data_IF_449933659290
#
_entry.id   IF_449933659290
#
_cell.length_a   1.000
_cell.length_b   1.000
_cell.length_c   1.000
_cell.angle_alpha   90.00
_cell.angle_beta   90.00
_cell.angle_gamma   90.00
#
_symmetry.space_group_name_H-M   'P 1'
#
loop_
_entity.id
_entity.type
_entity.pdbx_description
1 polymer ?
#
# COMPACT_ATOMS: atom_id res chain seq x y z
N UNK A 1 16.11 3.54 -21.47
CA UNK A 1 14.80 4.06 -20.76
C UNK A 1 14.29 2.69 -20.70
N UNK A 2 14.35 2.43 -18.79
CA UNK A 2 13.71 1.76 -18.39
C UNK A 2 11.89 1.80 -18.32
N UNK A 3 11.47 1.88 -19.03
CA UNK A 3 9.85 1.87 -19.63
C UNK A 3 8.65 1.07 -18.39
N UNK A 4 7.73 1.81 -17.82
CA UNK A 4 6.36 0.59 -16.64
C UNK A 4 5.86 -0.29 -17.41
N UNK A 5 6.25 -0.39 -18.73
CA UNK A 5 5.72 -1.96 -19.86
C UNK A 5 6.75 -2.89 -19.34
N UNK A 6 8.28 -2.62 -19.35
CA UNK A 6 8.83 -3.76 -19.27
C UNK A 6 8.88 -4.23 -17.71
N UNK A 7 8.95 -3.43 -16.62
CA UNK A 7 8.28 -3.72 -15.38
C UNK A 7 7.39 -5.00 -15.26
N UNK A 8 6.21 -3.87 -15.76
CA UNK A 8 4.79 -4.68 -16.14
C UNK A 8 5.03 -6.40 -16.50
N UNK A 9 6.02 -6.56 -17.49
CA UNK A 9 5.86 -7.46 -17.88
C UNK A 9 6.88 -8.46 -17.29
N UNK A 10 7.93 -7.86 -16.66
CA UNK A 10 8.70 -8.91 -15.90
C UNK A 10 8.00 -9.24 -14.53
N UNK A 11 6.93 -8.47 -14.10
CA UNK A 11 6.09 -9.07 -13.17
C UNK A 11 5.13 -10.02 -13.56
N UNK A 12 4.64 -10.07 -14.96
CA UNK A 12 3.85 -11.71 -15.33
C UNK A 12 4.67 -12.48 -15.79
N UNK A 13 5.74 -12.36 -15.78
CA UNK A 13 7.02 -13.86 -16.01
C UNK A 13 7.11 -13.91 -14.59
N UNK A 14 7.64 -12.78 -13.84
CA UNK A 14 7.75 -13.70 -12.34
C UNK A 14 6.42 -14.92 -12.09
N UNK A 15 5.05 -13.62 -12.57
CA UNK A 15 4.04 -14.81 -11.95
C UNK A 15 3.87 -16.42 -12.73
N UNK A 16 3.89 -16.32 -14.00
CA UNK A 16 4.18 -17.43 -14.58
C UNK A 16 4.96 -18.69 -13.91
N UNK A 17 6.20 -18.01 -13.93
CA UNK A 17 7.15 -18.96 -13.27
C UNK A 17 6.90 -19.82 -11.63
N UNK A 18 6.38 -18.85 -10.96
CA UNK A 18 5.72 -19.42 -9.79
C UNK A 18 4.84 -20.24 -9.89
N UNK A 19 3.77 -20.29 -11.11
CA UNK A 19 2.84 -21.02 -11.26
C UNK A 19 3.59 -22.66 -11.35
N UNK A 20 4.68 -22.30 -12.18
CA UNK A 20 5.41 -23.16 -12.46
C UNK A 20 6.37 -23.97 -11.60
N UNK A 21 6.27 -23.22 -9.80
CA UNK A 21 7.60 -23.86 -9.32
C UNK A 21 9.06 -23.42 -9.50
N UNK A 22 9.09 -22.82 -10.02
CA UNK A 22 10.30 -22.15 -10.20
C UNK A 22 10.60 -21.13 -9.82
N UNK A 23 11.05 -21.20 -7.74
CA UNK A 23 10.90 -20.27 -7.74
C UNK A 23 12.44 -18.78 -7.74
N UNK A 24 13.40 -19.88 -8.17
CA UNK A 24 14.78 -19.34 -8.16
C UNK A 24 14.49 -18.30 -9.57
N UNK A 25 14.18 -18.40 -10.43
CA UNK A 25 14.21 -18.06 -11.73
C UNK A 25 13.17 -16.86 -11.59
N UNK A 26 11.87 -16.78 -10.73
CA UNK A 26 11.00 -15.87 -10.52
C UNK A 26 11.84 -14.82 -9.45
N UNK A 27 12.32 -15.27 -8.94
CA UNK A 27 13.32 -14.05 -7.79
C UNK A 27 14.42 -13.75 -8.42
N UNK A 28 14.65 -14.11 -9.71
CA UNK A 28 15.54 -13.39 -10.41
C UNK A 28 15.04 -12.29 -11.26
N UNK A 29 13.70 -12.92 -11.61
CA UNK A 29 12.95 -11.99 -12.50
C UNK A 29 12.47 -10.52 -11.77
N UNK A 30 12.28 -10.81 -10.57
CA UNK A 30 11.65 -9.94 -9.02
C UNK A 30 12.81 -8.96 -9.21
N UNK A 31 14.09 -9.54 -8.70
CA UNK A 31 14.89 -8.32 -8.43
C UNK A 31 15.23 -7.55 -9.37
N UNK A 32 15.33 -7.95 -10.77
CA UNK A 32 15.30 -6.93 -11.96
C UNK A 32 14.35 -6.25 -11.74
N UNK A 33 13.36 -6.57 -11.60
CA UNK A 33 11.60 -6.02 -11.82
C UNK A 33 11.98 -4.57 -10.33
N UNK A 34 12.49 -4.98 -9.25
CA UNK A 34 13.06 -4.05 -8.19
C UNK A 34 13.81 -3.38 -8.32
N UNK A 35 14.62 -3.59 -9.30
CA UNK A 35 16.13 -2.54 -9.20
C UNK A 35 15.56 -1.20 -10.59
N UNK A 36 14.86 -1.97 -11.57
CA UNK A 36 14.29 -0.93 -12.64
C UNK A 36 12.90 -0.17 -11.84
N UNK A 37 12.21 -1.05 -11.01
CA UNK A 37 11.69 0.27 -9.86
C UNK A 37 12.17 1.27 -9.44
N UNK A 38 13.46 0.45 -8.72
CA UNK A 38 13.99 1.81 -7.64
C UNK A 38 14.93 2.71 -8.45
N UNK A 39 15.05 2.49 -9.72
CA UNK A 39 15.77 3.29 -10.46
C UNK A 39 14.85 4.29 -11.07
N UNK A 40 13.45 4.13 -11.39
CA UNK A 40 12.81 5.26 -11.31
C UNK A 40 12.60 6.21 -10.81
N UNK A 41 11.97 7.43 -10.73
CA UNK A 41 10.65 8.43 -9.81
C UNK A 41 9.99 7.96 -9.77
N UNK A 42 9.75 7.59 -8.72
CA UNK A 42 8.37 7.37 -8.68
C UNK A 42 7.49 8.08 -8.78
N UNK A 43 5.96 7.89 -9.09
CA UNK A 43 5.14 8.96 -9.49
C UNK A 43 3.76 8.05 -9.49
N UNK A 44 2.67 9.19 -9.35
CA UNK A 44 1.27 8.98 -9.14
C UNK A 44 0.90 7.15 -10.72
N UNK A 45 1.75 6.82 -11.48
CA UNK A 45 1.10 5.72 -12.54
C UNK A 45 1.90 4.56 -12.38
N UNK A 46 2.93 5.11 -11.10
CA UNK A 46 3.78 3.53 -10.60
C UNK A 46 3.59 2.95 -9.14
N UNK A 47 2.69 3.77 -8.73
CA UNK A 47 1.77 3.33 -7.27
C UNK A 47 0.63 1.73 -7.38
N UNK A 48 0.64 1.60 -8.74
CA UNK A 48 0.36 -0.24 -8.56
C UNK A 48 0.92 -0.66 -9.09
N UNK A 49 1.76 -0.59 -10.11
CA UNK A 49 3.13 -1.22 -10.27
C UNK A 49 4.05 -1.64 -8.87
N UNK A 50 3.54 -1.04 -8.10
CA UNK A 50 4.81 -1.42 -6.37
C UNK A 50 3.06 -2.03 -5.19
N UNK A 51 2.34 -1.94 -5.49
CA UNK A 51 1.29 -2.86 -5.06
C UNK A 51 1.64 -4.54 -5.87
N UNK A 52 1.62 -4.66 -6.89
CA UNK A 52 1.54 -5.60 -7.97
C UNK A 52 2.94 -6.54 -6.92
N UNK A 53 3.87 -5.59 -7.23
CA UNK A 53 5.44 -6.14 -7.24
C UNK A 53 5.40 -6.64 -4.93
N UNK A 54 4.46 -6.34 -4.90
CA UNK A 54 4.32 -6.22 -3.13
C UNK A 54 3.61 -7.64 -2.96
N UNK A 55 2.27 -7.55 -3.76
CA UNK A 55 1.51 -8.91 -3.56
C UNK A 55 2.07 -10.18 -4.15
N UNK A 56 3.54 -10.08 -4.90
CA UNK A 56 4.10 -11.03 -5.98
C UNK A 56 5.39 -11.50 -4.63
N UNK A 57 5.48 -10.55 -4.24
CA UNK A 57 6.86 -10.95 -3.08
C UNK A 57 6.26 -11.49 -1.78
N UNK A 58 4.56 -11.04 -1.68
CA UNK A 58 4.03 -11.74 -0.68
C UNK A 58 3.85 -13.24 -0.93
N UNK A 59 3.55 -13.80 -1.94
CA UNK A 59 3.12 -14.96 -2.86
C UNK A 59 4.61 -15.93 -2.80
N UNK A 60 5.58 -14.78 -2.70
CA UNK A 60 6.73 -15.82 -2.44
C UNK A 60 6.90 -16.12 -1.30
N UNK A 61 6.73 -15.73 0.06
CA UNK A 61 7.02 -15.83 1.28
C UNK A 61 8.26 -14.75 1.38
N UNK A 62 8.31 -13.52 0.61
CA UNK A 62 9.00 -12.74 0.89
C UNK A 62 8.55 -11.40 1.43
N UNK A 63 7.77 -11.22 2.54
CA UNK A 63 7.09 -10.43 3.07
C UNK A 63 8.21 -9.25 3.56
N UNK A 64 9.22 -9.22 3.92
CA UNK A 64 10.11 -8.34 4.16
C UNK A 64 10.83 -7.39 2.48
N UNK A 65 10.92 -7.93 1.40
CA UNK A 65 10.72 -7.27 0.52
C UNK A 65 9.48 -6.42 -0.23
N UNK A 66 8.37 -7.32 0.02
CA UNK A 66 7.02 -6.62 -0.44
C UNK A 66 6.90 -5.51 0.56
N UNK A 67 7.23 -5.39 1.72
CA UNK A 67 7.25 -4.30 2.85
C UNK A 67 8.19 -2.92 2.00
N UNK A 68 9.24 -3.46 1.81
CA UNK A 68 10.52 -2.06 1.41
C UNK A 68 9.96 -1.46 0.17
N UNK A 69 9.54 -2.33 -0.85
CA UNK A 69 9.13 -1.86 -2.00
C UNK A 69 7.74 -0.79 -1.76
N UNK A 70 6.56 -1.14 -0.21
CA UNK A 70 5.90 -0.19 -0.21
C UNK A 70 6.03 0.71 0.45
N UNK A 71 7.09 0.51 1.55
CA UNK A 71 7.51 1.98 2.16
C UNK A 71 8.68 2.63 1.29
N UNK A 72 9.20 2.38 0.34
CA UNK A 72 10.09 3.17 -0.52
C UNK A 72 9.31 4.37 -1.03
N UNK A 73 7.89 3.60 -1.63
CA UNK A 73 6.86 4.23 -2.39
C UNK A 73 5.97 5.84 -1.55
N UNK A 74 5.87 5.01 -0.60
CA UNK A 74 4.99 5.45 0.73
C UNK A 74 5.95 7.02 1.30
N UNK A 75 7.00 6.24 1.35
CA UNK A 75 8.22 7.84 1.84
C UNK A 75 8.56 8.42 0.55
N UNK A 76 8.46 8.43 -0.38
CA UNK A 76 8.83 9.16 -2.23
C UNK A 76 7.43 9.92 -1.99
N UNK A 77 6.55 9.35 -2.11
CA UNK A 77 5.13 10.70 -2.20
C UNK A 77 4.61 10.67 -1.38
N UNK A 78 4.48 10.48 0.23
CA UNK A 78 3.75 11.19 1.20
C UNK A 78 4.58 12.32 1.41
N UNK A 79 5.95 12.57 0.94
CA UNK A 79 6.74 13.80 1.34
C UNK A 79 6.06 14.51 0.18
N UNK A 80 5.72 14.48 -0.82
CA UNK A 80 5.01 15.40 -1.85
C UNK A 80 3.06 15.56 -1.16
N UNK A 81 2.71 15.32 -0.84
CA UNK A 81 1.75 15.13 -0.08
C UNK A 81 0.44 13.50 -0.60
N UNK A 82 -0.21 13.51 0.23
CA UNK A 82 -0.98 12.03 0.25
C UNK A 82 -1.87 12.99 -1.06
N UNK A 83 -2.56 12.26 -1.91
CA UNK A 83 -3.48 11.48 -2.98
C UNK A 83 -4.19 10.87 -2.81
N UNK A 84 -5.36 10.72 -3.76
CA UNK A 84 -6.42 9.53 -3.24
C UNK A 84 -5.63 8.31 -4.20
N UNK A 85 -4.61 8.47 -4.92
CA UNK A 85 -3.93 7.49 -5.58
C UNK A 85 -3.02 6.52 -4.56
N UNK A 86 -2.47 7.23 -3.80
CA UNK A 86 -1.88 6.85 -2.74
C UNK A 86 -2.85 6.31 -1.46
N UNK A 87 -3.64 5.78 -1.48
CA UNK A 87 -4.55 5.56 -0.33
C UNK A 87 -4.54 3.89 -0.54
N UNK A 88 -4.31 3.29 -1.65
CA UNK A 88 -4.74 1.86 -1.57
C UNK A 88 -3.11 1.19 -1.32
N UNK A 89 -2.01 2.03 -1.74
CA UNK A 89 -0.78 1.72 -1.69
C UNK A 89 -0.62 1.57 0.22
N UNK A 90 -1.43 3.05 0.81
CA UNK A 90 -1.21 2.95 2.36
C UNK A 90 -1.75 1.92 2.91
N UNK A 91 -2.85 1.51 2.44
CA UNK A 91 -4.03 0.35 2.98
C UNK A 91 -3.21 -0.88 3.16
N UNK A 92 -2.24 -1.31 1.57
CA UNK A 92 -1.88 -2.45 1.55
C UNK A 92 -0.50 -2.72 2.58
N UNK A 93 0.17 -1.38 3.04
CA UNK A 93 1.61 -1.21 3.49
C UNK A 93 0.79 -1.48 5.06
N UNK A 94 -0.24 -0.94 5.32
CA UNK A 94 -1.24 -0.95 6.92
C UNK A 94 -1.28 -2.25 7.20
N UNK A 95 -1.91 -2.86 6.06
CA UNK A 95 -2.46 -4.37 6.47
C UNK A 95 -0.55 -5.87 6.70
N UNK A 96 0.25 -5.07 5.46
CA UNK A 96 1.38 -5.64 5.56
C UNK A 96 2.26 -5.63 7.25
N UNK A 97 2.18 -3.77 8.35
CA UNK A 97 2.12 -3.66 9.21
C UNK A 97 1.35 -4.79 10.16
N UNK A 98 0.42 -4.72 10.28
CA UNK A 98 -0.46 -5.49 11.08
C UNK A 98 -0.16 -7.11 10.77
N UNK A 99 0.32 -8.16 9.60
CA UNK A 99 0.83 -8.96 9.27
C UNK A 99 1.55 -9.66 10.37
N UNK A 100 2.99 -8.38 10.83
CA UNK A 100 4.17 -8.46 11.57
C UNK A 100 3.68 -8.58 13.20
N UNK A 101 2.08 -7.88 13.31
CA UNK A 101 2.08 -7.06 15.02
C UNK A 101 2.94 -5.51 14.68
N UNK A 102 3.10 -5.16 14.00
CA UNK A 102 3.18 -4.03 14.29
C UNK A 102 2.27 -2.99 13.79
N UNK A 103 1.53 -3.11 14.79
CA UNK A 103 -0.01 -2.44 14.79
C UNK A 103 0.11 -0.80 15.26
N UNK A 104 1.29 0.00 15.62
CA UNK A 104 1.12 1.12 15.56
C UNK A 104 2.08 1.80 14.80
N UNK A 105 2.27 1.08 13.13
CA UNK A 105 2.98 1.65 12.59
C UNK A 105 1.86 1.71 10.58
N UNK A 106 0.98 0.60 11.63
CA UNK A 106 -0.46 0.51 10.18
C UNK A 106 -1.00 1.66 10.87
N UNK A 107 -1.28 2.13 11.95
CA UNK A 107 -2.34 3.13 12.67
C UNK A 107 -1.28 4.51 11.79
N UNK A 108 -0.18 4.65 12.71
CA UNK A 108 0.27 5.99 11.86
C UNK A 108 0.23 6.49 10.49
N UNK A 109 0.35 5.11 9.65
CA UNK A 109 0.46 5.53 7.66
C UNK A 109 -1.13 5.89 7.81
N UNK A 110 -2.02 5.05 8.43
CA UNK A 110 -3.72 5.58 8.10
C UNK A 110 -4.13 6.46 8.57
N UNK A 111 -3.93 7.14 10.19
CA UNK A 111 -4.02 8.36 10.46
C UNK A 111 -3.44 9.34 9.73
N UNK A 112 -2.04 9.60 9.32
CA UNK A 112 -1.88 10.57 8.12
C UNK A 112 -2.36 10.44 6.95
N UNK A 113 -2.74 9.43 6.38
CA UNK A 113 -3.59 9.45 5.33
C UNK A 113 -5.24 10.11 5.65
N UNK A 114 -5.69 9.76 6.93
CA UNK A 114 -7.19 10.42 7.01
C UNK A 114 -7.06 11.96 7.33
N UNK A 115 -5.44 12.38 8.09
CA UNK A 115 -5.85 13.81 8.95
C UNK A 115 -5.66 14.99 7.45
N UNK A 116 -5.03 14.18 6.10
CA UNK A 116 -4.55 15.13 4.84
C UNK A 116 -5.70 14.84 3.96
N UNK A 117 -6.41 13.67 4.06
CA UNK A 117 -7.65 13.56 3.14
C UNK A 117 -9.19 14.02 3.52
N UNK A 118 -9.37 13.41 4.49
CA UNK A 118 -10.26 14.37 5.59
C UNK A 118 -10.43 15.83 5.82
N UNK A 119 -9.49 16.76 5.61
CA UNK A 119 -9.51 18.14 5.61
C UNK A 119 -9.68 18.62 4.11
N UNK A 120 -9.67 17.63 3.17
CA UNK A 120 -10.14 18.28 1.75
C UNK A 120 -11.55 17.98 1.53
N UNK A 121 -12.15 16.64 2.07
CA UNK A 121 -13.67 16.25 1.63
C UNK A 121 -13.23 14.86 1.94
N UNK A 122 -14.51 13.89 2.25
CA UNK A 122 -14.08 12.49 2.55
C UNK A 122 -14.66 12.02 0.93
N UNK A 123 -13.90 11.30 0.34
CA UNK A 123 -13.92 10.64 -1.10
C UNK A 123 -14.57 9.21 -0.55
N UNK A 124 -15.13 8.57 -1.42
CA UNK A 124 -15.91 7.14 -1.64
C UNK A 124 -14.13 6.57 -1.10
N UNK A 125 -13.47 6.82 -2.10
CA UNK A 125 -11.59 6.13 -1.81
C UNK A 125 -10.87 6.14 -0.48
N UNK A 126 -11.71 7.39 0.17
CA UNK A 126 -10.96 7.17 1.44
C UNK A 126 -11.58 6.53 2.91
N UNK A 127 -13.07 6.14 2.59
CA UNK A 127 -13.47 4.98 3.69
C UNK A 127 -12.97 3.63 3.91
N UNK A 128 -12.41 3.10 2.71
CA UNK A 128 -11.77 1.63 3.22
C UNK A 128 -10.21 2.40 4.69
N UNK A 129 -9.77 3.77 4.16
CA UNK A 129 -9.05 3.68 4.89
C UNK A 129 -9.65 4.27 6.35
N UNK A 130 -10.73 4.84 6.42
CA UNK A 130 -11.10 4.69 7.92
C UNK A 130 -12.30 3.35 8.19
N UNK A 131 -12.00 3.02 7.73
CA UNK A 131 -12.58 1.31 8.06
C UNK A 131 -11.31 0.74 8.68
N UNK A 132 -10.75 0.76 8.07
CA UNK A 132 -9.42 0.18 8.67
C UNK A 132 -8.85 1.14 9.50
N UNK A 133 -8.95 1.84 9.81
CA UNK A 133 -8.46 2.78 11.05
C UNK A 133 -9.49 2.46 12.59
N UNK A 134 -10.45 2.55 12.07
CA UNK A 134 -11.32 2.11 12.98
C UNK A 134 -11.30 0.67 13.62
N UNK A 135 -11.05 -0.03 12.84
CA UNK A 135 -10.96 -1.43 12.99
C UNK A 135 -9.87 -1.52 13.73
N UNK A 136 -8.56 -0.64 13.50
CA UNK A 136 -7.30 -0.64 14.76
C UNK A 136 -7.63 -0.16 15.72
N UNK A 137 -8.11 1.35 16.20
CA UNK A 137 -8.94 1.53 17.14
C UNK A 137 -9.21 0.49 18.20
N UNK A 138 -10.59 -0.05 17.77
CA UNK A 138 -11.27 -0.99 18.16
C UNK A 138 -10.34 -2.41 18.82
N UNK A 139 -9.19 -2.55 17.81
CA UNK A 139 -8.20 -3.95 18.34
C UNK A 139 -7.81 -3.37 20.04
N UNK A 140 -7.32 -1.58 20.14
CA UNK A 140 -7.01 -0.92 21.24
C UNK A 140 -7.73 -0.70 22.05
N UNK A 141 -9.12 -0.85 22.48
CA UNK A 141 -10.25 -0.71 23.33
C UNK A 141 -10.61 1.25 22.77
N UNK A 142 -9.48 1.39 21.75
CA UNK A 142 -10.12 2.88 21.70
C UNK A 142 -11.68 3.16 20.82
N UNK A 143 -12.46 2.84 21.49
CA UNK A 143 -13.96 2.82 20.48
C UNK A 143 -14.61 3.90 20.13
N UNK A 144 -14.07 5.02 21.10
CA UNK A 144 -14.72 6.03 20.78
C UNK A 144 -13.75 7.01 19.66
N UNK A 145 -12.70 6.79 19.27
CA UNK A 145 -11.70 7.40 18.33
C UNK A 145 -12.53 6.36 17.04
N UNK A 146 -12.76 5.12 16.74
CA UNK A 146 -13.14 4.46 15.59
C UNK A 146 -14.51 4.91 15.16
N UNK A 147 -15.43 5.33 16.73
CA UNK A 147 -16.57 5.73 16.30
C UNK A 147 -16.78 7.44 15.54
N UNK A 148 -15.83 8.03 16.31
CA UNK A 148 -15.18 9.28 15.89
C UNK A 148 -14.93 9.45 14.23
N UNK A 149 -14.24 8.52 13.84
CA UNK A 149 -13.65 8.33 12.11
C UNK A 149 -14.62 7.98 11.53
N UNK A 150 -15.90 7.01 11.86
CA UNK A 150 -17.02 6.42 11.30
C UNK A 150 -18.27 7.43 11.04
N UNK A 151 -18.23 7.98 12.21
CA UNK A 151 -19.67 9.20 12.38
C UNK A 151 -18.95 10.35 11.16
N UNK A 152 -17.68 11.21 11.07
CA UNK A 152 -17.44 12.05 10.23
C UNK A 152 -17.53 11.80 8.84
N UNK A 153 -17.10 10.21 8.24
CA UNK A 153 -17.32 9.43 7.32
C UNK A 153 -19.03 9.81 6.93
N UNK A 154 -19.89 9.46 7.70
CA UNK A 154 -21.56 9.01 7.65
C UNK A 154 -22.04 10.66 7.33
N UNK A 155 -21.49 11.53 8.56
CA UNK A 155 -22.15 13.18 8.56
C UNK A 155 -21.69 13.89 6.78
N UNK A 156 -20.27 13.18 6.11
CA UNK A 156 -20.20 14.37 5.01
C UNK A 156 -20.91 13.51 3.48
N UNK A 157 -20.88 12.36 3.74
CA UNK A 157 -21.69 11.58 2.82
C UNK A 157 -23.12 11.82 2.77
N UNK A 158 -23.49 12.16 3.63
CA UNK A 158 -24.83 12.49 3.91
C UNK A 158 -25.88 13.59 3.01
N UNK A 159 -24.67 14.53 2.35
CA UNK A 159 -24.95 15.55 1.64
C UNK A 159 -25.84 15.49 0.69
#
# INVERSE_FOLDING_TARGET
MCDSHGLNFAIGQATNTLRMANEADAAGLMRGAWRTFSALSITTPHLPLAQELAVRYNSMGRVDDARAVLERCWQQMSTRGITPGLLPLAQQLAAQYNGMGRVDDARTVLERCWQQMSTRGITPGLLPVAQQLATQYNKMDRVEDARAVLERCWQQMRV
#
